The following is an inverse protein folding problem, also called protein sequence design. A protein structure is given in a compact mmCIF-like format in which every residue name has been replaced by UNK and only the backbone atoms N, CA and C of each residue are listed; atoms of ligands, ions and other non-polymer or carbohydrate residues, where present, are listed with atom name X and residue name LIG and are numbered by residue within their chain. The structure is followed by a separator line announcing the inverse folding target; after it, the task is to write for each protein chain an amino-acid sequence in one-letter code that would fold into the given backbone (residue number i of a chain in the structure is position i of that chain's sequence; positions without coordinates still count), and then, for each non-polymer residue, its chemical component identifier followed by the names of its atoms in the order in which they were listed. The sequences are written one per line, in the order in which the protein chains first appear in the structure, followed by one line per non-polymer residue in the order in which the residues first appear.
data_IF_998204324944
#
_entry.id   IF_998204324944
#
_cell.length_a   1.000
_cell.length_b   1.000
_cell.length_c   1.000
_cell.angle_alpha   90.00
_cell.angle_beta   90.00
_cell.angle_gamma   90.00
#
_symmetry.space_group_name_H-M   'P 1'
#
loop_
_entity.id
_entity.type
_entity.pdbx_description
1 polymer ?
#
# COMPACT_ATOMS: atom_id res chain seq x y z
N UNK A 1 18.31 11.79 12.42
CA UNK A 1 17.39 11.13 13.70
C UNK A 1 16.55 10.41 12.51
N UNK A 2 17.02 8.84 12.84
CA UNK A 2 15.55 8.28 11.94
C UNK A 2 14.17 8.34 12.68
N UNK A 3 13.42 8.03 12.12
CA UNK A 3 11.94 8.11 12.64
C UNK A 3 11.36 6.48 12.46
N UNK A 4 11.88 5.80 13.54
CA UNK A 4 11.43 4.62 14.25
C UNK A 4 10.38 4.27 14.09
N UNK A 5 9.19 5.39 14.10
CA UNK A 5 7.31 4.85 14.20
C UNK A 5 7.27 4.51 12.78
N UNK A 6 7.56 5.27 11.83
CA UNK A 6 7.41 5.16 10.21
C UNK A 6 7.54 3.93 9.50
N UNK A 7 8.99 3.38 9.79
CA UNK A 7 9.00 1.68 9.96
C UNK A 7 7.91 0.86 10.61
N UNK A 8 7.67 0.98 12.15
CA UNK A 8 7.00 0.36 12.94
C UNK A 8 5.73 0.84 12.33
N UNK A 9 4.90 1.43 11.60
CA UNK A 9 3.83 2.14 11.02
C UNK A 9 3.30 0.91 9.90
N UNK A 10 4.56 0.99 8.91
CA UNK A 10 3.95 0.51 7.87
C UNK A 10 4.55 -1.40 8.27
N UNK A 11 5.31 -1.51 9.12
CA UNK A 11 5.45 -3.26 9.60
C UNK A 11 4.07 -3.40 9.93
N UNK A 12 3.58 -2.83 10.53
CA UNK A 12 2.20 -3.49 11.17
C UNK A 12 1.18 -3.36 9.71
N UNK A 13 1.33 -2.07 8.91
CA UNK A 13 0.55 -1.99 7.33
C UNK A 13 0.31 -3.27 6.74
N UNK A 14 2.02 -3.52 6.86
CA UNK A 14 2.43 -4.58 5.48
C UNK A 14 1.36 -6.05 6.26
N UNK A 15 1.47 -5.95 7.56
CA UNK A 15 1.04 -7.62 8.45
C UNK A 15 -0.70 -7.16 8.19
N UNK A 16 -1.26 -5.71 8.14
CA UNK A 16 -2.77 -6.02 8.12
C UNK A 16 -3.07 -6.58 6.73
N UNK A 17 -2.33 -6.72 5.42
CA UNK A 17 -2.61 -7.06 4.23
C UNK A 17 -2.26 -8.38 4.17
N UNK A 18 -1.12 -8.61 4.88
CA UNK A 18 -0.55 -10.47 4.60
C UNK A 18 -1.97 -11.20 5.65
N UNK A 19 -2.58 -10.39 6.83
CA UNK A 19 -3.79 -11.02 7.88
C UNK A 19 -4.94 -11.26 6.88
N UNK A 20 -5.15 -10.03 5.60
CA UNK A 20 -6.48 -9.76 5.29
C UNK A 20 -7.20 -9.03 6.39
N UNK A 21 -6.86 -8.29 7.27
CA UNK A 21 -7.37 -7.62 8.59
C UNK A 21 -7.97 -6.44 7.66
N UNK A 22 -9.56 -6.12 7.50
CA UNK A 22 -10.09 -5.21 6.71
C UNK A 22 -10.23 -4.24 8.19
N UNK A 23 -10.06 -4.33 9.49
CA UNK A 23 -10.17 -3.36 10.39
C UNK A 23 -8.90 -2.61 10.58
N UNK A 24 -8.05 -3.43 10.21
CA UNK A 24 -6.86 -2.62 10.86
C UNK A 24 -6.49 -2.01 9.39
N UNK A 25 -6.50 -2.53 8.38
CA UNK A 25 -6.36 -1.48 7.20
C UNK A 25 -7.12 -0.40 7.25
N UNK A 26 -8.32 -0.40 7.54
CA UNK A 26 -9.05 0.82 7.95
C UNK A 26 -8.67 1.49 8.57
N UNK A 27 -8.38 1.33 9.74
CA UNK A 27 -8.22 2.22 10.64
C UNK A 27 -6.26 2.80 10.59
N UNK A 28 -5.74 2.07 9.69
CA UNK A 28 -4.20 2.97 9.26
C UNK A 28 -4.67 4.43 8.08
N UNK A 29 -5.61 4.42 7.75
CA UNK A 29 -6.19 5.39 6.69
C UNK A 29 -7.00 6.78 7.56
N UNK A 30 -6.64 8.27 6.60
CA UNK A 30 -7.52 9.57 7.67
C UNK A 30 -8.93 9.45 6.37
N UNK A 31 -10.12 9.77 6.49
CA UNK A 31 -11.22 10.00 5.33
C UNK A 31 -11.32 11.11 5.26
N UNK A 32 -11.06 11.95 3.99
CA UNK A 32 -11.31 11.60 3.40
C UNK A 32 -9.93 11.12 2.66
N UNK A 33 -9.84 10.03 1.94
CA UNK A 33 -8.32 9.31 1.52
C UNK A 33 -8.74 9.68 -0.03
N UNK A 34 -7.22 10.59 -0.25
CA UNK A 34 -6.91 10.58 -1.80
C UNK A 34 -6.11 9.99 -2.41
N UNK A 35 -6.08 8.48 -3.42
CA UNK A 35 -5.44 8.09 -4.53
C UNK A 35 -5.56 9.28 -5.74
N UNK A 36 -4.19 9.00 -6.04
CA UNK A 36 -3.73 9.64 -7.09
C UNK A 36 -3.02 8.56 -7.98
N UNK A 37 -3.02 8.69 -9.23
CA UNK A 37 -2.38 7.48 -10.42
C UNK A 37 -2.12 8.85 -11.78
N UNK A 38 -1.86 7.93 -12.77
CA UNK A 38 -1.91 8.17 -13.71
C UNK A 38 -2.86 8.85 -14.58
N UNK A 39 -4.02 8.32 -14.44
CA UNK A 39 -5.45 8.29 -14.56
C UNK A 39 -5.98 9.50 -13.73
N UNK A 40 -5.48 10.18 -12.85
CA UNK A 40 -6.24 10.96 -11.89
C UNK A 40 -6.91 10.37 -10.81
N UNK A 41 -7.01 11.47 -9.66
CA UNK A 41 -7.32 11.61 -8.56
C UNK A 41 -8.73 10.64 -8.41
N UNK A 42 -8.71 9.87 -7.01
CA UNK A 42 -9.69 9.27 -7.13
C UNK A 42 -9.80 9.94 -5.36
N UNK A 43 -10.87 9.92 -4.82
CA UNK A 43 -11.34 9.91 -3.27
C UNK A 43 -12.39 9.02 -3.17
N UNK A 44 -12.01 8.39 -1.32
CA UNK A 44 -12.78 7.68 -1.00
C UNK A 44 -13.10 8.29 0.61
N UNK A 45 -14.75 8.90 0.13
CA UNK A 45 -14.65 10.16 1.53
C UNK A 45 -15.84 9.21 2.94
N UNK A 46 -15.66 7.92 2.71
CA UNK A 46 -16.56 7.31 3.74
C UNK A 46 -15.75 5.94 3.68
N UNK A 47 -16.11 4.93 4.54
CA UNK A 47 -15.36 3.83 4.93
C UNK A 47 -15.85 2.81 4.58
N UNK A 48 -17.47 2.97 3.85
CA UNK A 48 -18.18 2.00 3.17
C UNK A 48 -17.25 1.70 1.49
N UNK A 49 -17.09 2.54 1.03
CA UNK A 49 -16.31 2.94 -0.43
C UNK A 49 -14.82 2.62 -0.13
N UNK A 50 -14.08 2.96 1.04
CA UNK A 50 -13.34 2.36 0.86
C UNK A 50 -12.77 1.01 1.10
N UNK A 51 -13.33 0.51 1.96
CA UNK A 51 -13.79 -0.88 2.18
C UNK A 51 -14.18 -1.86 1.05
N UNK A 52 -15.12 -1.01 -0.38
CA UNK A 52 -15.29 -2.15 -0.94
C UNK A 52 -13.46 -1.61 -2.03
N UNK A 53 -13.16 -0.67 -2.20
CA UNK A 53 -11.52 -0.69 -2.43
C UNK A 53 -10.93 -1.73 -2.29
N UNK A 54 -10.68 -1.90 -0.77
CA UNK A 54 -9.75 -2.87 -0.03
C UNK A 54 -9.72 -4.63 -0.75
N UNK A 55 -11.37 -4.15 -0.66
CA UNK A 55 -12.36 -6.23 -1.14
C UNK A 55 -11.29 -6.05 -3.04
N UNK A 56 -11.66 -5.25 -3.32
CA UNK A 56 -11.30 -4.91 -5.21
C UNK A 56 -9.41 -5.28 -4.99
N UNK A 57 -8.90 -5.04 -4.18
CA UNK A 57 -7.69 -5.16 -4.18
C UNK A 57 -6.92 -6.38 -3.88
N UNK A 58 -7.78 -7.06 -2.79
CA UNK A 58 -7.40 -7.87 -2.33
C UNK A 58 -7.72 -9.51 -3.20
N UNK A 59 -8.50 -9.11 -3.58
CA UNK A 59 -9.12 -10.19 -5.14
C UNK A 59 -7.71 -9.97 -5.81
N UNK A 60 -7.35 -8.91 -6.56
CA UNK A 60 -6.40 -8.63 -7.31
C UNK A 60 -5.07 -9.04 -7.11
N UNK A 61 -4.70 -9.48 -5.83
CA UNK A 61 -3.48 -10.09 -5.31
C UNK A 61 -4.23 -12.21 -5.09
N UNK A 62 -5.47 -11.95 -5.31
CA UNK A 62 -5.46 -13.53 -5.16
C UNK A 62 -5.55 -13.91 -6.76
N UNK A 63 -5.58 -13.30 -7.56
CA UNK A 63 -5.63 -13.17 -9.36
C UNK A 63 -4.33 -14.22 -9.29
N UNK A 64 -3.46 -13.53 -8.88
CA UNK A 64 -2.17 -13.40 -9.44
C UNK A 64 -1.32 -14.55 -8.15
N UNK A 65 -2.39 -15.00 -7.40
CA UNK A 65 -1.02 -16.14 -6.31
C UNK A 65 -0.35 -14.91 -5.11
N UNK A 66 -0.53 -14.12 -4.84
CA UNK A 66 0.33 -13.37 -4.24
C UNK A 66 -0.21 -13.28 -2.29
N UNK A 67 0.60 -13.80 -2.07
CA UNK A 67 0.94 -14.34 -0.79
C UNK A 67 1.74 -13.83 0.73
N UNK A 68 2.32 -13.21 -0.02
CA UNK A 68 3.36 -12.51 0.60
C UNK A 68 3.84 -11.18 0.45
N UNK A 69 4.03 -10.17 0.92
CA UNK A 69 4.62 -8.99 0.55
C UNK A 69 5.80 -8.73 1.74
N UNK A 70 6.61 -7.64 0.74
CA UNK A 70 7.94 -7.55 1.74
C UNK A 70 8.14 -6.26 1.07
N UNK A 71 8.75 -5.05 1.89
CA UNK A 71 9.21 -3.73 1.40
C UNK A 71 10.76 -3.11 1.89
N UNK A 72 10.61 -1.93 1.20
CA UNK A 72 11.92 -1.16 1.46
C UNK A 72 11.38 0.09 1.34
N UNK A 73 12.06 1.16 2.70
CA UNK A 73 11.55 2.03 2.80
C UNK A 73 12.56 3.04 2.20
N UNK A 74 12.30 3.48 0.58
CA UNK A 74 13.29 4.18 -0.37
C UNK A 74 13.74 5.44 0.43
N UNK A 75 12.13 6.48 1.25
CA UNK A 75 12.66 7.77 1.72
C UNK A 75 12.09 8.34 2.41
N UNK A 76 12.31 9.15 3.44
CA UNK A 76 11.21 9.64 4.12
C UNK A 76 11.74 10.96 4.23
N UNK A 77 10.54 12.04 3.78
CA UNK A 77 10.63 13.38 4.10
C UNK A 77 9.36 14.25 4.79
N UNK A 78 10.10 14.81 6.01
CA UNK A 78 9.05 15.49 6.38
C UNK A 78 8.94 17.02 5.91
N UNK A 79 7.63 16.37 5.43
CA UNK A 79 7.00 18.19 4.96
C UNK A 79 6.24 18.84 5.76
N UNK A 80 6.97 19.95 6.83
CA UNK A 80 6.25 20.51 7.42
C UNK A 80 5.90 19.62 8.69
N UNK A 81 5.42 20.07 9.60
CA UNK A 81 5.03 20.01 11.28
C UNK A 81 3.79 18.99 11.03
N UNK A 82 4.43 17.45 11.48
CA UNK A 82 2.91 16.48 11.78
C UNK A 82 2.79 16.04 10.42
N UNK A 83 3.81 16.04 9.38
CA UNK A 83 3.18 15.34 8.02
C UNK A 83 4.20 15.07 6.94
N UNK A 84 4.38 13.59 6.53
CA UNK A 84 5.85 13.05 6.31
C UNK A 84 5.28 12.25 4.76
N UNK A 85 6.01 12.91 3.79
CA UNK A 85 5.98 11.62 2.36
C UNK A 85 7.25 10.65 2.52
N UNK A 86 6.58 9.60 2.13
CA UNK A 86 6.93 8.11 2.40
C UNK A 86 7.25 7.34 1.47
N UNK A 87 7.95 7.17 0.58
CA UNK A 87 8.17 6.47 -0.78
C UNK A 87 8.64 5.15 -0.08
N UNK A 88 8.02 3.87 -0.51
CA UNK A 88 8.06 2.60 -0.53
C UNK A 88 8.35 1.96 -1.82
N UNK A 89 9.23 0.88 -1.70
CA UNK A 89 9.17 0.23 -3.01
C UNK A 89 8.36 -1.40 -2.25
N UNK A 90 7.59 -1.96 -2.61
CA UNK A 90 6.47 -3.19 -2.38
C UNK A 90 7.17 -4.23 -3.64
N UNK A 91 7.08 -5.36 -3.06
CA UNK A 91 7.42 -6.84 -3.59
C UNK A 91 6.69 -8.17 -2.97
N UNK A 92 6.00 -7.87 -3.91
CA UNK A 92 4.95 -9.37 -4.09
C UNK A 92 5.46 -10.55 -3.94
N UNK A 93 5.11 -11.73 -3.33
CA UNK A 93 5.64 -13.13 -3.60
C UNK A 93 4.56 -13.86 -3.53
N UNK A 94 4.36 -15.05 -4.64
CA UNK A 94 3.71 -16.35 -4.07
C UNK A 94 4.18 -17.36 -3.32
N UNK A 95 3.66 -17.94 -3.26
CA UNK A 95 3.25 -19.74 -2.47
C UNK A 95 4.96 -20.59 -2.63
N UNK A 96 5.39 -20.13 -3.38
CA UNK A 96 6.53 -20.77 -3.82
C UNK A 96 7.94 -19.56 -3.55
N UNK A 97 7.52 -18.56 -2.92
CA UNK A 97 8.28 -17.45 -2.57
C UNK A 97 9.18 -17.01 -4.01
N UNK A 98 8.64 -17.33 -4.94
CA UNK A 98 8.68 -16.19 -6.22
C UNK A 98 8.50 -14.79 -6.06
N UNK A 99 9.39 -13.96 -6.66
CA UNK A 99 8.71 -12.83 -7.06
C UNK A 99 7.85 -12.93 -7.99
N UNK A 100 7.17 -12.33 -7.86
CA UNK A 100 5.84 -11.70 -8.53
C UNK A 100 6.13 -10.73 -9.53
N UNK A 101 6.21 -9.29 -8.73
CA UNK A 101 6.63 -8.00 -9.51
C UNK A 101 6.69 -7.35 -8.01
N UNK A 102 7.63 -5.87 -8.51
CA UNK A 102 7.61 -4.89 -7.50
C UNK A 102 7.02 -3.73 -8.34
N UNK A 103 6.76 -2.76 -7.41
CA UNK A 103 6.07 -1.42 -7.63
C UNK A 103 6.15 -0.58 -6.40
N UNK A 104 6.66 0.74 -6.88
CA UNK A 104 6.68 1.96 -5.93
C UNK A 104 5.11 2.51 -5.73
N UNK A 105 5.40 2.87 -4.16
CA UNK A 105 3.99 3.95 -4.19
C UNK A 105 4.51 5.15 -3.36
N UNK A 106 3.72 6.07 -3.41
CA UNK A 106 4.56 7.01 -1.93
C UNK A 106 2.90 7.24 -1.19
N UNK A 107 3.30 7.47 0.05
CA UNK A 107 2.44 7.63 0.83
C UNK A 107 2.29 9.31 1.78
N UNK A 108 1.42 9.97 1.85
CA UNK A 108 1.49 10.75 2.87
C UNK A 108 0.90 10.88 3.85
N UNK A 109 1.38 10.80 4.87
CA UNK A 109 1.49 10.13 6.65
C UNK A 109 1.48 11.52 7.32
N UNK A 110 0.21 11.24 7.87
CA UNK A 110 -0.12 12.35 9.08
C UNK A 110 -0.25 11.84 10.21
N UNK A 111 0.77 12.40 11.16
CA UNK A 111 1.09 12.18 12.64
C UNK A 111 2.52 12.34 13.23
N UNK A 112 2.36 11.99 14.57
CA UNK A 112 3.73 12.11 14.62
C UNK A 112 4.47 11.08 15.56
N UNK A 113 3.45 10.08 15.93
CA UNK A 113 3.83 8.88 16.11
C UNK A 113 2.98 7.72 15.83
N UNK A 114 3.49 6.21 15.66
CA UNK A 114 2.76 5.03 15.73
C UNK A 114 1.34 5.20 15.81
N UNK A 115 0.82 5.61 16.82
CA UNK A 115 -0.21 5.06 16.91
C UNK A 115 -1.47 6.15 17.01
N UNK A 116 -0.61 7.32 16.27
CA UNK A 116 -1.57 8.52 16.29
C UNK A 116 -1.34 8.77 14.18
N UNK A 117 -0.56 8.02 13.70
CA UNK A 117 -0.43 8.12 11.98
C UNK A 117 -1.33 7.83 11.37
N UNK A 118 -1.61 7.99 10.58
CA UNK A 118 -2.63 7.61 9.43
C UNK A 118 -2.11 8.70 7.70
N UNK A 119 -2.94 7.29 7.09
CA UNK A 119 -2.62 7.48 5.95
C UNK A 119 -3.83 8.67 5.35
N UNK A 120 -3.09 9.91 4.61
CA UNK A 120 -3.88 10.72 3.68
C UNK A 120 -4.51 10.55 2.61
N UNK A 121 -2.85 10.28 2.11
CA UNK A 121 -3.38 9.78 0.12
C UNK A 121 -2.20 9.00 -0.09
N UNK A 122 -2.32 8.38 -1.50
CA UNK A 122 -1.54 7.50 -1.29
C UNK A 122 -1.30 8.09 -3.39
N UNK A 123 0.27 7.93 -3.37
CA UNK A 123 0.15 8.30 -5.07
C UNK A 123 0.46 6.49 -5.78
N UNK A 124 0.10 6.07 -6.30
CA UNK A 124 0.40 4.85 -7.37
C UNK A 124 1.87 5.07 -8.31
N UNK A 125 3.15 5.03 -8.09
CA UNK A 125 3.54 5.07 -9.32
C UNK A 125 3.60 4.25 -10.54
N UNK A 126 3.55 2.89 -10.08
CA UNK A 126 3.50 2.10 -11.24
C UNK A 126 3.16 0.47 -11.03
N UNK A 127 1.67 0.69 -9.88
CA UNK A 127 1.78 -1.11 -9.73
C UNK A 127 0.59 -1.09 -10.76
N UNK A 128 -0.12 -0.43 -11.31
CA UNK A 128 -1.07 -0.91 -12.16
C UNK A 128 -0.48 -1.82 -13.86
N UNK A 129 0.30 -1.13 -14.08
CA UNK A 129 1.64 -1.68 -15.04
C UNK A 129 2.34 -3.00 -15.08
N UNK A 130 2.81 -3.05 -13.35
CA UNK A 130 3.49 -4.14 -12.82
C UNK A 130 2.66 -5.15 -12.91
N UNK A 131 1.45 -4.90 -12.11
CA UNK A 131 0.51 -5.91 -12.07
C UNK A 131 0.32 -6.48 -12.84
N UNK A 132 -0.34 -5.78 -14.50
CA UNK A 132 -0.54 -6.61 -15.43
C UNK A 132 0.31 -7.31 -15.86
N UNK A 133 1.70 -6.90 -15.85
CA UNK A 133 2.84 -7.70 -16.34
C UNK A 133 3.01 -9.00 -15.87
N UNK A 134 2.32 -9.04 -14.52
CA UNK A 134 2.59 -10.02 -14.03
C UNK A 134 1.56 -11.33 -14.20
N UNK A 135 0.06 -10.37 -13.82
CA UNK A 135 -1.37 -11.04 -14.82
C UNK A 135 -0.91 -11.85 -16.34
N UNK A 136 -0.60 -11.17 -17.13
CA UNK A 136 0.11 -11.71 -18.34
C UNK A 136 1.06 -13.12 -18.37
N UNK A 137 1.83 -12.77 -17.53
CA UNK A 137 2.80 -13.59 -17.45
C UNK A 137 2.07 -14.96 -16.79
N UNK A 138 1.16 -14.98 -15.87
CA UNK A 138 0.60 -15.67 -15.62
C UNK A 138 -0.16 -17.00 -16.57
N UNK A 139 -0.88 -15.66 -17.62
CA UNK A 139 -2.00 -15.85 -18.57
C UNK A 139 -0.76 -17.06 -19.34
N UNK A 140 0.36 -16.58 -19.40
CA UNK A 140 1.38 -17.64 -20.66
C UNK A 140 1.65 -18.72 -20.36
N UNK A 141 2.15 -18.54 -18.97
CA UNK A 141 2.73 -20.10 -18.58
C UNK A 141 1.47 -20.67 -18.66
N UNK A 142 1.77 -22.11 -19.22
CA UNK A 142 0.60 -23.16 -18.75
C UNK A 142 0.49 -23.92 -17.69
#
# INVERSE_FOLDING_TARGET
MMTNWVEEFFQDYAEAFRSKSRDRLLASFCLPLTFLTGSGPVAFNDEEHLSANLDALMRRYEQIEAVDWNYTIRNVQAIGSGIHLVKIEWRFFNDDNKLLYTCDTSYCLAGETKTGAKVMAIIAHNENEEYEKALNRKRIVP
#
